data_IF_774053308367
#
_entry.id   IF_774053308367
#
_cell.length_a   1.000
_cell.length_b   1.000
_cell.length_c   1.000
_cell.angle_alpha   90.00
_cell.angle_beta   90.00
_cell.angle_gamma   90.00
#
_symmetry.space_group_name_H-M   'P 1'
#
loop_
_entity.id
_entity.type
_entity.pdbx_description
1 polymer ?
#
# COMPACT_ATOMS: atom_id res chain seq x y z
N UNK A 1 -18.54 -66.12 -10.17
CA UNK A 1 -19.67 -65.59 -11.78
C UNK A 1 -20.93 -64.90 -11.27
N UNK A 2 -20.51 -63.77 -10.05
CA UNK A 2 -21.64 -63.18 -9.85
C UNK A 2 -21.23 -62.20 -11.13
N UNK A 3 -21.72 -61.51 -12.05
CA UNK A 3 -21.91 -60.00 -12.87
C UNK A 3 -22.10 -59.31 -12.24
N UNK A 4 -20.88 -58.37 -11.36
CA UNK A 4 -21.75 -56.94 -10.84
C UNK A 4 -21.76 -56.23 -11.92
N UNK A 5 -23.10 -56.20 -12.05
CA UNK A 5 -24.07 -55.18 -13.13
C UNK A 5 -23.65 -53.51 -12.63
N UNK A 6 -23.01 -52.91 -13.57
CA UNK A 6 -22.62 -51.58 -13.27
C UNK A 6 -24.04 -50.60 -13.58
N UNK A 7 -24.38 -50.23 -12.19
CA UNK A 7 -26.10 -49.32 -12.27
C UNK A 7 -25.47 -48.25 -12.40
N UNK A 8 -26.48 -47.32 -13.55
CA UNK A 8 -26.15 -45.70 -13.68
C UNK A 8 -26.84 -45.05 -12.69
N UNK A 9 -27.02 -44.03 -12.17
CA UNK A 9 -28.28 -43.57 -11.54
C UNK A 9 -28.65 -42.53 -12.31
N UNK A 10 -30.03 -42.42 -12.75
CA UNK A 10 -30.94 -41.10 -13.18
C UNK A 10 -31.01 -40.02 -12.45
N UNK A 11 -31.29 -38.86 -12.99
CA UNK A 11 -31.55 -37.80 -12.36
C UNK A 11 -33.03 -38.00 -11.78
N UNK A 12 -33.95 -38.80 -12.13
CA UNK A 12 -35.10 -39.14 -11.92
C UNK A 12 -35.24 -39.88 -10.34
N UNK A 13 -34.17 -40.64 -9.77
CA UNK A 13 -33.99 -40.74 -8.62
C UNK A 13 -33.65 -40.48 -7.80
N UNK A 14 -32.35 -39.59 -8.41
CA UNK A 14 -31.91 -38.45 -7.62
C UNK A 14 -32.87 -37.40 -6.61
N UNK A 15 -33.99 -37.67 -7.70
CA UNK A 15 -34.63 -36.19 -6.68
C UNK A 15 -36.24 -36.87 -6.45
N UNK A 16 -36.15 -38.05 -6.51
CA UNK A 16 -37.29 -38.79 -5.80
C UNK A 16 -36.60 -39.48 -4.03
N UNK A 17 -36.16 -38.76 -3.50
CA UNK A 17 -36.07 -38.04 -1.95
C UNK A 17 -35.03 -39.76 -1.21
N UNK A 18 -34.54 -39.95 -1.52
CA UNK A 18 -33.87 -41.31 -1.28
C UNK A 18 -32.19 -40.80 -0.38
N UNK A 19 -31.38 -39.72 -1.00
CA UNK A 19 -30.57 -39.25 -1.44
C UNK A 19 -30.25 -38.00 -0.96
N UNK A 20 -29.60 -37.53 -0.13
CA UNK A 20 -29.20 -36.06 0.88
C UNK A 20 -28.45 -34.84 -0.61
N UNK A 21 -29.37 -34.38 -1.07
CA UNK A 21 -29.37 -33.15 -2.26
C UNK A 21 -28.86 -31.78 -1.54
N UNK A 22 -28.79 -31.77 -0.62
CA UNK A 22 -28.32 -30.04 0.25
C UNK A 22 -26.85 -29.52 0.00
N UNK A 23 -25.80 -30.10 -0.74
CA UNK A 23 -24.74 -29.65 -1.68
C UNK A 23 -25.26 -28.82 -2.79
N UNK A 24 -26.16 -29.33 -3.55
CA UNK A 24 -26.06 -28.53 -5.14
C UNK A 24 -26.33 -27.69 -5.35
N UNK A 25 -26.01 -26.38 -6.12
CA UNK A 25 -26.33 -25.58 -6.32
C UNK A 25 -27.01 -24.98 -8.06
N UNK A 26 -27.75 -24.01 -7.95
CA UNK A 26 -28.18 -24.01 -9.46
C UNK A 26 -27.46 -23.52 -10.23
N UNK A 27 -26.75 -23.74 -11.73
CA UNK A 27 -26.34 -23.05 -12.24
C UNK A 27 -26.68 -22.13 -13.17
N UNK A 28 -25.97 -20.52 -13.51
CA UNK A 28 -26.46 -19.63 -14.14
C UNK A 28 -26.73 -20.34 -15.64
N UNK A 29 -27.75 -19.06 -16.03
CA UNK A 29 -27.96 -19.32 -17.75
C UNK A 29 -26.62 -18.82 -18.35
N UNK A 30 -26.19 -19.48 -19.30
CA UNK A 30 -25.60 -19.41 -20.36
C UNK A 30 -24.24 -20.06 -19.96
N UNK A 31 -23.96 -20.75 -19.24
CA UNK A 31 -22.83 -22.12 -18.73
C UNK A 31 -22.21 -23.11 -19.99
N UNK A 32 -21.64 -23.34 -20.54
CA UNK A 32 -20.62 -24.16 -20.93
C UNK A 32 -20.98 -25.57 -20.84
N UNK A 33 -21.24 -26.09 -21.17
CA UNK A 33 -21.22 -27.79 -20.87
C UNK A 33 -20.44 -28.74 -21.46
N UNK A 34 -19.91 -29.61 -20.94
CA UNK A 34 -19.04 -30.31 -21.49
C UNK A 34 -19.74 -31.87 -21.23
N UNK A 35 -19.40 -33.06 -21.96
CA UNK A 35 -20.05 -33.66 -21.97
C UNK A 35 -18.90 -34.80 -21.05
N UNK A 36 -19.14 -35.45 -20.54
CA UNK A 36 -17.82 -36.79 -20.25
C UNK A 36 -18.42 -37.53 -18.69
N UNK A 37 -17.94 -38.49 -18.98
CA UNK A 37 -18.50 -40.05 -17.85
C UNK A 37 -17.57 -40.56 -16.88
N UNK A 38 -18.01 -41.34 -15.84
CA UNK A 38 -17.38 -42.30 -14.91
C UNK A 38 -17.11 -43.75 -15.35
N UNK A 39 -16.18 -44.14 -15.43
CA UNK A 39 -16.04 -45.70 -15.74
C UNK A 39 -14.73 -45.65 -14.52
N UNK A 40 -14.88 -46.87 -13.49
CA UNK A 40 -14.38 -47.29 -12.43
C UNK A 40 -13.45 -46.11 -11.70
N UNK A 41 -14.28 -44.79 -11.40
CA UNK A 41 -13.29 -43.61 -10.58
C UNK A 41 -12.61 -43.05 -11.24
N UNK A 42 -12.59 -43.00 -13.09
CA UNK A 42 -11.77 -42.09 -13.38
C UNK A 42 -12.62 -41.17 -14.82
N UNK A 43 -12.22 -40.28 -14.89
CA UNK A 43 -12.76 -39.71 -15.72
C UNK A 43 -12.72 -39.81 -17.34
N UNK A 44 -13.16 -40.07 -18.00
CA UNK A 44 -13.27 -40.40 -19.59
C UNK A 44 -14.19 -39.69 -20.72
N UNK A 45 -13.95 -39.08 -21.41
CA UNK A 45 -14.96 -38.49 -22.36
C UNK A 45 -15.98 -40.21 -22.87
N UNK A 46 -17.10 -39.51 -22.74
CA UNK A 46 -18.13 -40.33 -23.52
C UNK A 46 -18.12 -40.56 -25.03
N UNK A 47 -18.44 -41.55 -25.98
CA UNK A 47 -18.30 -41.72 -27.09
C UNK A 47 -19.50 -41.56 -27.75
N UNK A 48 -19.67 -41.65 -29.02
CA UNK A 48 -20.77 -41.33 -29.67
C UNK A 48 -21.99 -42.46 -29.72
N UNK A 49 -21.57 -43.62 -29.37
CA UNK A 49 -22.57 -44.72 -29.09
C UNK A 49 -23.36 -44.56 -28.21
N UNK A 50 -22.70 -44.15 -26.40
CA UNK A 50 -22.95 -44.25 -25.48
C UNK A 50 -24.52 -42.88 -25.31
N UNK A 51 -23.47 -41.29 -25.93
CA UNK A 51 -25.22 -40.61 -26.34
C UNK A 51 -26.31 -40.75 -26.74
N UNK A 52 -25.98 -41.77 -28.14
CA UNK A 52 -27.18 -42.84 -28.49
C UNK A 52 -28.13 -43.65 -27.52
N UNK A 53 -27.47 -44.27 -26.53
CA UNK A 53 -27.92 -45.10 -25.78
C UNK A 53 -28.70 -44.66 -24.37
N UNK A 54 -29.02 -43.42 -24.06
CA UNK A 54 -29.83 -42.54 -23.33
C UNK A 54 -28.70 -42.75 -21.90
N UNK A 55 -27.48 -43.37 -21.68
CA UNK A 55 -27.31 -43.52 -20.61
C UNK A 55 -27.16 -41.98 -20.15
N UNK A 56 -27.88 -41.46 -19.35
CA UNK A 56 -27.68 -40.18 -18.76
C UNK A 56 -26.40 -39.40 -18.17
N UNK A 57 -26.66 -38.29 -18.73
CA UNK A 57 -25.02 -37.17 -18.55
C UNK A 57 -25.00 -37.38 -16.39
N UNK A 58 -23.51 -37.30 -16.61
CA UNK A 58 -23.00 -37.19 -15.23
C UNK A 58 -22.73 -35.79 -15.25
N UNK A 59 -23.35 -35.32 -13.80
CA UNK A 59 -23.17 -33.60 -13.59
C UNK A 59 -22.11 -33.49 -12.78
N UNK A 60 -20.76 -32.60 -13.39
CA UNK A 60 -19.62 -32.66 -12.81
C UNK A 60 -19.65 -31.03 -12.03
N UNK A 61 -19.19 -31.08 -10.81
CA UNK A 61 -19.31 -29.78 -10.12
C UNK A 61 -18.07 -29.39 -10.98
N UNK A 62 -18.21 -28.42 -11.79
CA UNK A 62 -17.11 -27.57 -12.51
C UNK A 62 -16.75 -26.15 -11.22
N UNK A 63 -15.61 -25.86 -10.59
CA UNK A 63 -15.24 -25.04 -9.67
C UNK A 63 -15.48 -23.56 -10.34
N UNK A 64 -16.61 -22.52 -10.37
CA UNK A 64 -16.64 -21.73 -11.05
C UNK A 64 -15.48 -21.06 -10.45
N UNK A 65 -14.93 -20.51 -11.62
CA UNK A 65 -13.77 -19.29 -11.22
C UNK A 65 -13.96 -18.34 -9.88
N UNK A 66 -13.31 -18.52 -9.25
CA UNK A 66 -13.65 -17.48 -8.02
C UNK A 66 -14.12 -16.01 -8.68
N UNK A 67 -14.63 -15.17 -7.90
CA UNK A 67 -14.91 -13.71 -8.85
C UNK A 67 -13.60 -12.70 -9.38
N UNK A 68 -12.68 -13.66 -8.46
CA UNK A 68 -11.27 -13.35 -8.94
C UNK A 68 -10.34 -14.56 -9.83
N UNK A 69 -9.49 -14.36 -10.58
CA UNK A 69 -8.86 -15.18 -11.44
C UNK A 69 -7.23 -14.94 -11.25
N UNK A 70 -7.13 -15.60 -9.58
CA UNK A 70 -6.20 -15.42 -9.34
C UNK A 70 -4.87 -15.53 -10.42
N UNK A 71 -3.76 -15.11 -10.90
CA UNK A 71 -2.74 -15.28 -11.47
C UNK A 71 -1.25 -15.52 -10.66
N UNK A 72 -0.92 -16.81 -10.63
CA UNK A 72 0.74 -17.26 -10.19
C UNK A 72 1.40 -16.71 -11.02
N UNK A 73 2.62 -15.85 -10.50
CA UNK A 73 3.71 -15.05 -10.72
C UNK A 73 4.36 -16.01 -11.47
N UNK A 74 4.70 -15.93 -12.69
CA UNK A 74 6.00 -16.90 -13.46
C UNK A 74 7.10 -16.86 -12.72
N UNK A 75 7.92 -15.84 -12.27
CA UNK A 75 9.01 -16.23 -11.17
C UNK A 75 8.50 -16.10 -9.41
N UNK A 76 9.55 -17.25 -8.47
CA UNK A 76 9.17 -17.34 -7.30
C UNK A 76 9.76 -16.61 -6.51
N UNK A 77 8.95 -16.14 -5.46
CA UNK A 77 9.32 -15.11 -4.71
C UNK A 77 9.36 -15.50 -3.37
N UNK A 78 10.73 -15.69 -3.18
CA UNK A 78 10.49 -16.84 -1.57
C UNK A 78 10.75 -15.41 -0.63
N UNK A 79 10.52 -16.04 0.77
CA UNK A 79 10.77 -15.01 1.57
C UNK A 79 11.82 -13.83 1.39
N UNK A 80 11.74 -12.32 1.58
CA UNK A 80 12.69 -11.59 1.75
C UNK A 80 13.43 -11.24 2.49
N UNK A 81 14.80 -11.37 2.50
CA UNK A 81 15.67 -11.77 3.52
C UNK A 81 16.26 -10.10 3.97
N UNK A 82 17.07 -9.54 4.64
CA UNK A 82 17.39 -8.39 4.98
C UNK A 82 18.75 -8.82 5.84
N UNK A 83 19.40 -7.78 5.37
CA UNK A 83 20.85 -8.21 6.39
C UNK A 83 20.62 -6.80 7.16
N UNK A 84 20.46 -7.79 8.51
CA UNK A 84 20.54 -6.78 9.68
C UNK A 84 21.96 -5.41 9.56
N UNK A 85 22.61 -5.66 9.08
CA UNK A 85 23.63 -4.48 9.14
C UNK A 85 23.29 -3.56 7.75
N UNK A 86 23.12 -4.11 6.93
CA UNK A 86 22.88 -3.64 5.48
C UNK A 86 21.88 -1.98 5.83
N UNK A 87 22.23 -0.59 5.63
CA UNK A 87 21.26 0.66 5.63
C UNK A 87 20.43 0.34 4.02
N UNK A 88 20.72 -0.38 3.12
CA UNK A 88 19.69 -0.71 2.25
C UNK A 88 18.47 -2.13 2.64
N UNK A 89 17.37 -2.05 1.76
CA UNK A 89 16.39 -2.98 1.79
C UNK A 89 16.43 -3.10 -0.31
N UNK A 90 16.03 -4.27 -0.11
CA UNK A 90 16.41 -4.54 -1.51
C UNK A 90 15.03 -5.72 -2.08
N UNK A 91 13.75 -4.76 -2.98
CA UNK A 91 12.81 -5.71 -2.92
C UNK A 91 12.98 -6.06 -4.60
N UNK A 92 13.04 -7.31 -5.08
CA UNK A 92 13.30 -7.75 -6.40
C UNK A 92 12.12 -7.08 -7.46
N UNK A 93 12.31 -6.94 -8.83
CA UNK A 93 11.05 -6.86 -9.08
C UNK A 93 9.72 -7.87 -9.67
N UNK A 94 10.30 -8.78 -9.40
CA UNK A 94 9.20 -9.98 -9.16
C UNK A 94 8.37 -9.91 -7.84
N UNK A 95 8.86 -9.42 -7.15
CA UNK A 95 7.87 -8.83 -5.85
C UNK A 95 6.85 -7.88 -5.92
N UNK A 96 7.48 -6.56 -6.50
CA UNK A 96 6.71 -5.52 -6.76
C UNK A 96 6.02 -4.97 -8.21
N UNK A 97 6.04 -5.83 -8.98
CA UNK A 97 5.29 -5.92 -10.43
C UNK A 97 4.01 -6.13 -9.42
N UNK A 98 3.32 -5.06 -10.26
CA UNK A 98 1.53 -5.16 -9.80
C UNK A 98 1.56 -4.41 -8.57
N UNK A 99 2.09 -4.16 -7.50
CA UNK A 99 2.21 -3.66 -6.22
C UNK A 99 1.39 -1.58 -6.30
N UNK A 100 1.72 -1.32 -7.18
CA UNK A 100 1.98 -0.03 -7.46
C UNK A 100 2.94 0.90 -7.06
N UNK A 101 3.79 0.58 -6.75
CA UNK A 101 4.94 0.75 -6.45
C UNK A 101 6.08 1.39 -7.89
N UNK A 102 6.75 2.35 -7.85
CA UNK A 102 7.75 2.66 -8.65
C UNK A 102 8.83 1.71 -8.49
N UNK A 103 9.09 0.88 -9.67
CA UNK A 103 9.96 -0.29 -10.12
C UNK A 103 11.32 0.15 -10.97
N UNK A 104 12.68 0.13 -10.39
CA UNK A 104 13.39 0.02 -11.25
C UNK A 104 13.68 -1.14 -11.91
N UNK A 105 14.96 -1.24 -13.02
CA UNK A 105 15.43 -2.28 -13.39
C UNK A 105 16.28 -3.05 -12.43
N UNK A 106 16.55 -2.52 -10.69
CA UNK A 106 16.76 -3.45 -10.11
C UNK A 106 15.54 -3.99 -8.87
N UNK A 107 14.55 -3.54 -9.34
CA UNK A 107 13.66 -3.61 -8.32
C UNK A 107 13.44 -2.23 -7.47
N UNK A 108 12.68 -2.37 -6.32
CA UNK A 108 12.57 -1.31 -5.59
C UNK A 108 13.92 -1.37 -4.51
N UNK A 109 14.83 -0.25 -4.40
CA UNK A 109 15.80 0.03 -3.39
C UNK A 109 15.32 1.04 -2.32
N UNK A 110 15.41 0.09 -0.99
CA UNK A 110 14.68 1.81 0.16
C UNK A 110 16.26 1.97 1.13
N UNK A 111 16.38 3.18 1.41
CA UNK A 111 17.16 3.50 2.46
C UNK A 111 16.64 3.56 3.71
N UNK A 112 17.10 2.37 4.91
CA UNK A 112 16.52 2.20 5.92
C UNK A 112 17.06 3.27 7.03
N UNK A 113 16.29 4.70 6.97
CA UNK A 113 16.57 5.87 7.81
C UNK A 113 15.58 5.39 9.09
N UNK A 114 15.59 6.17 9.98
CA UNK A 114 15.17 6.23 11.34
C UNK A 114 13.31 6.25 11.15
N UNK A 115 13.03 6.77 10.31
CA UNK A 115 11.17 6.32 10.13
C UNK A 115 11.33 5.11 9.37
N UNK A 116 11.91 4.75 9.03
CA UNK A 116 11.42 3.48 8.20
C UNK A 116 11.31 2.22 9.46
N UNK A 117 12.37 2.32 10.43
CA UNK A 117 12.30 1.51 11.14
C UNK A 117 11.41 1.67 12.24
N UNK A 118 10.72 3.02 12.72
CA UNK A 118 9.82 3.27 12.99
C UNK A 118 8.49 2.78 12.80
N UNK A 119 8.37 2.84 11.58
CA UNK A 119 7.22 2.32 10.93
C UNK A 119 6.86 0.81 11.27
N UNK A 120 7.74 0.21 11.35
CA UNK A 120 8.22 -1.12 11.00
C UNK A 120 7.44 -1.63 12.68
N UNK A 121 8.54 -0.62 13.22
CA UNK A 121 8.27 -0.90 14.92
C UNK A 121 6.56 -0.88 14.87
N UNK A 122 6.05 -0.34 14.57
CA UNK A 122 4.46 0.14 14.62
C UNK A 122 3.44 -1.05 13.81
N UNK A 123 4.25 -1.40 12.74
CA UNK A 123 3.51 -2.35 12.26
C UNK A 123 3.47 -3.87 12.83
N UNK A 124 4.64 -4.03 13.33
CA UNK A 124 5.38 -5.03 14.34
C UNK A 124 4.41 -5.22 15.27
N UNK A 125 4.67 -4.04 16.29
CA UNK A 125 3.04 -3.77 17.27
C UNK A 125 1.60 -3.83 17.21
N UNK A 126 1.31 -3.67 15.92
CA UNK A 126 0.11 -3.85 15.01
C UNK A 126 -1.01 -5.02 15.00
N UNK A 127 0.24 -5.63 13.82
CA UNK A 127 0.05 -6.84 13.29
C UNK A 127 0.72 -7.93 14.25
N UNK A 128 1.46 -8.34 14.70
CA UNK A 128 2.19 -9.33 15.42
C UNK A 128 1.65 -9.60 16.94
N UNK A 129 2.19 -8.17 17.46
CA UNK A 129 1.68 -7.91 18.91
C UNK A 129 0.27 -7.63 19.58
N UNK A 130 -0.98 -7.30 18.56
CA UNK A 130 -1.92 -7.10 18.69
C UNK A 130 -2.86 -7.42 17.78
N UNK A 131 -4.02 -6.73 17.75
CA UNK A 131 -5.08 -6.95 16.58
C UNK A 131 -5.98 -5.79 16.32
N UNK A 132 -5.06 -4.50 16.50
CA UNK A 132 -5.15 -3.12 15.55
C UNK A 132 -5.03 -3.18 14.18
N UNK A 133 -5.75 -2.32 13.94
CA UNK A 133 -5.81 -1.56 12.54
C UNK A 133 -4.99 -0.79 12.83
N UNK A 134 -3.55 -0.29 11.61
CA UNK A 134 -2.70 0.07 12.31
C UNK A 134 -3.00 1.00 10.55
N UNK A 135 -2.90 2.44 10.75
CA UNK A 135 -2.95 3.34 9.36
C UNK A 135 -1.48 4.29 9.90
N UNK A 136 -0.84 3.90 8.41
CA UNK A 136 0.35 4.67 8.13
C UNK A 136 0.06 5.78 7.18
N UNK A 137 0.66 7.25 7.83
CA UNK A 137 0.01 8.33 7.02
C UNK A 137 0.89 9.09 6.41
N UNK A 138 1.35 10.40 5.71
CA UNK A 138 2.29 11.06 5.59
C UNK A 138 2.26 11.71 4.56
N UNK A 139 3.18 12.73 3.96
CA UNK A 139 3.05 13.09 2.33
C UNK A 139 3.84 12.08 1.62
N UNK A 140 2.68 12.80 0.20
CA UNK A 140 2.75 12.21 -1.28
C UNK A 140 4.90 11.81 -1.15
N UNK A 141 4.95 10.89 -1.19
CA UNK A 141 6.45 10.79 -1.81
C UNK A 141 7.78 10.63 -0.63
N UNK A 142 7.18 10.22 0.50
CA UNK A 142 8.12 10.20 1.67
C UNK A 142 8.44 8.51 1.80
N UNK A 143 8.24 7.26 0.99
CA UNK A 143 8.54 6.57 0.83
C UNK A 143 7.31 5.11 1.80
N UNK A 144 6.41 5.82 2.30
CA UNK A 144 5.75 4.97 2.89
C UNK A 144 5.02 3.37 2.44
N UNK A 145 4.70 3.54 1.28
CA UNK A 145 4.05 2.48 0.79
C UNK A 145 4.84 1.22 0.42
N UNK A 146 6.43 1.92 0.03
CA UNK A 146 7.89 0.73 -0.57
C UNK A 146 7.53 0.68 1.17
N UNK A 147 7.70 1.06 2.61
CA UNK A 147 8.28 0.68 3.50
C UNK A 147 7.35 -0.31 4.17
N UNK A 148 5.83 -0.28 4.30
CA UNK A 148 4.99 -1.19 3.90
C UNK A 148 4.97 -2.48 3.39
N UNK A 149 5.23 -2.20 1.99
CA UNK A 149 5.34 -3.26 1.09
C UNK A 149 6.73 -4.25 1.54
N UNK A 150 7.72 -3.46 1.59
CA UNK A 150 9.12 -4.08 2.13
C UNK A 150 9.09 -5.18 3.70
N UNK A 151 8.15 -4.41 4.72
CA UNK A 151 7.56 -5.09 5.56
C UNK A 151 6.30 -6.67 5.19
N UNK A 152 5.53 -5.99 4.69
CA UNK A 152 4.66 -7.01 4.11
C UNK A 152 5.25 -8.16 3.41
N UNK A 153 6.12 -7.94 2.46
CA UNK A 153 7.81 -9.44 1.46
C UNK A 153 8.34 -9.93 2.95
N UNK A 154 8.47 -9.24 4.08
CA UNK A 154 9.21 -10.42 5.17
C UNK A 154 8.48 -10.70 6.40
N UNK A 155 7.04 -10.43 6.03
CA UNK A 155 6.61 -10.41 7.28
C UNK A 155 6.48 -12.04 7.95
N UNK A 156 6.33 -12.63 6.99
CA UNK A 156 6.82 -14.94 7.42
C UNK A 156 7.85 -15.27 8.26
N UNK A 157 9.01 -13.74 7.69
CA UNK A 157 10.83 -14.16 8.48
C UNK A 157 10.41 -13.18 9.68
N UNK A 158 9.77 -12.46 9.99
CA UNK A 158 9.53 -11.65 11.73
C UNK A 158 9.14 -12.77 12.65
N UNK A 159 9.49 -13.02 13.72
CA UNK A 159 9.22 -13.65 15.08
C UNK A 159 7.80 -13.25 15.09
N UNK A 160 7.05 -14.42 15.21
CA UNK A 160 5.61 -14.39 15.24
C UNK A 160 4.62 -13.75 14.15
N UNK A 161 5.04 -14.03 12.75
CA UNK A 161 4.92 -13.79 11.84
C UNK A 161 4.36 -14.55 10.48
N UNK A 162 4.86 -16.17 10.97
CA UNK A 162 5.39 -17.72 10.09
C UNK A 162 4.02 -17.77 9.72
N UNK A 163 2.95 -17.78 10.33
CA UNK A 163 1.57 -17.98 10.17
C UNK A 163 0.80 -16.85 8.79
N UNK A 164 1.40 -15.78 9.10
CA UNK A 164 0.30 -14.55 8.41
C UNK A 164 0.72 -14.50 6.65
N UNK A 165 -0.53 -15.15 5.91
CA UNK A 165 -0.61 -14.84 4.71
C UNK A 165 -0.88 -13.82 4.37
N UNK A 166 -0.87 -12.62 3.68
CA UNK A 166 -0.44 -11.24 3.14
C UNK A 166 -1.24 -10.67 1.64
N UNK A 167 -1.88 -10.20 2.02
CA UNK A 167 -2.76 -9.44 1.05
C UNK A 167 -2.38 -7.98 0.71
N UNK A 168 -1.66 -7.68 -0.50
CA UNK A 168 -1.60 -6.06 -0.96
C UNK A 168 -2.38 -5.92 -1.52
N UNK A 169 -3.19 -4.89 -1.77
CA UNK A 169 -4.13 -4.00 -2.46
C UNK A 169 -3.94 -2.74 -1.93
N UNK A 170 -3.91 -2.48 -4.02
CA UNK A 170 -3.01 -0.59 -4.34
C UNK A 170 -4.31 -0.40 -5.09
N UNK A 171 -5.30 0.87 -4.72
CA UNK A 171 -6.37 1.15 -4.61
C UNK A 171 -5.45 2.28 -5.97
N UNK A 172 -5.51 2.08 -7.12
CA UNK A 172 -4.68 2.88 -8.25
C UNK A 172 -6.31 4.21 -8.37
N UNK A 173 -5.34 5.23 -8.45
CA UNK A 173 -6.47 6.21 -9.28
C UNK A 173 -6.59 6.33 -10.45
N UNK A 174 -6.01 5.83 -11.34
CA UNK A 174 -6.31 6.27 -12.78
C UNK A 174 -6.78 4.84 -13.32
N UNK A 175 -7.36 3.82 -13.34
CA UNK A 175 -8.00 2.35 -13.41
C UNK A 175 -9.74 1.86 -13.10
N UNK A 176 -9.85 2.89 -11.95
CA UNK A 176 -10.91 2.52 -10.95
C UNK A 176 -10.65 0.75 -10.67
N UNK A 177 -9.79 -0.13 -10.92
CA UNK A 177 -9.57 -1.27 -10.45
C UNK A 177 -8.51 -1.28 -9.22
N UNK A 178 -9.26 -2.19 -8.38
CA UNK A 178 -7.94 -2.73 -7.24
C UNK A 178 -6.89 -3.71 -7.83
N UNK A 179 -5.86 -3.42 -7.97
CA UNK A 179 -4.27 -4.07 -8.30
C UNK A 179 -4.49 -4.93 -6.99
N UNK A 180 -4.55 -6.39 -6.89
CA UNK A 180 -4.24 -7.32 -5.46
C UNK A 180 -2.92 -8.15 -5.91
N UNK A 181 -2.06 -8.33 -4.51
CA UNK A 181 -1.35 -9.07 -4.89
C UNK A 181 -1.46 -9.97 -3.50
N UNK A 182 -1.21 -11.47 -3.32
CA UNK A 182 -1.58 -12.71 -2.53
C UNK A 182 -0.21 -13.27 -2.22
N UNK A 183 0.58 -13.10 -1.52
CA UNK A 183 1.93 -13.51 -1.11
C UNK A 183 1.20 -14.83 -0.33
N UNK A 184 0.91 -16.60 -0.38
CA UNK A 184 0.81 -17.42 -0.28
C UNK A 184 2.22 -18.47 0.02
N UNK A 185 2.19 -19.12 1.18
CA UNK A 185 3.45 -19.97 1.39
C UNK A 185 4.80 -19.66 1.20
N UNK A 186 5.84 -20.07 1.02
CA UNK A 186 7.53 -19.81 1.18
C UNK A 186 7.29 -18.89 -0.12
N UNK A 187 7.16 -19.22 -1.16
CA UNK A 187 7.69 -18.59 -2.46
C UNK A 187 6.19 -17.84 -3.73
N UNK A 188 5.13 -18.57 -3.23
CA UNK A 188 4.25 -18.07 -4.16
C UNK A 188 3.77 -16.68 -4.34
N UNK A 189 3.98 -15.78 -4.88
CA UNK A 189 2.92 -14.65 -5.39
C UNK A 189 1.59 -14.69 -6.17
N UNK A 190 0.53 -14.69 -6.16
CA UNK A 190 -0.42 -14.62 -6.87
C UNK A 190 -1.08 -13.02 -6.93
N UNK A 191 -1.70 -12.88 -8.29
CA UNK A 191 -2.17 -11.01 -8.98
C UNK A 191 -3.18 -11.38 -9.12
N UNK A 192 -4.17 -10.68 -8.81
CA UNK A 192 -5.39 -10.20 -9.83
C UNK A 192 -5.76 -8.75 -9.98
N UNK A 193 -6.53 -8.81 -11.04
CA UNK A 193 -7.29 -6.95 -10.96
C UNK A 193 -8.57 -7.20 -10.57
N UNK A 194 -9.22 -6.43 -9.85
CA UNK A 194 -10.65 -6.57 -9.90
C UNK A 194 -11.41 -5.12 -9.86
N UNK A 195 -12.52 -5.35 -9.83
CA UNK A 195 -13.46 -4.41 -9.61
C UNK A 195 -13.86 -4.09 -7.99
N UNK A 196 -14.08 -2.74 -7.55
CA UNK A 196 -14.20 -2.61 -6.02
C UNK A 196 -15.39 -3.44 -5.65
N UNK A 197 -16.50 -3.82 -6.41
CA UNK A 197 -17.37 -4.33 -6.07
C UNK A 197 -17.09 -5.72 -5.52
N UNK A 198 -16.30 -6.42 -6.03
CA UNK A 198 -15.97 -7.80 -5.64
C UNK A 198 -15.08 -8.35 -4.77
N UNK A 199 -14.54 -7.04 -4.26
CA UNK A 199 -13.46 -7.43 -2.93
C UNK A 199 -14.38 -7.91 -2.08
N UNK A 200 -15.16 -8.20 -1.74
CA UNK A 200 -16.16 -8.68 -0.82
C UNK A 200 -15.80 -10.23 -0.56
N UNK A 201 -16.05 -10.81 -1.75
CA UNK A 201 -15.99 -12.20 -2.44
C UNK A 201 -14.63 -12.57 -2.77
N UNK A 202 -13.57 -11.43 -2.98
CA UNK A 202 -12.33 -11.98 -2.41
C UNK A 202 -11.90 -12.47 -1.15
N UNK A 203 -12.25 -11.41 -0.29
CA UNK A 203 -11.96 -11.18 0.92
C UNK A 203 -12.70 -12.71 1.83
N UNK A 204 -13.58 -13.05 1.41
CA UNK A 204 -14.38 -14.32 1.53
C UNK A 204 -13.22 -15.27 1.40
N UNK A 205 -12.89 -15.45 0.35
CA UNK A 205 -11.87 -16.81 -0.29
C UNK A 205 -10.88 -16.80 0.81
N UNK A 206 -10.54 -15.79 1.47
CA UNK A 206 -9.52 -15.96 2.79
C UNK A 206 -9.85 -16.06 3.99
N UNK A 207 -9.47 -17.91 3.93
CA UNK A 207 -10.12 -18.32 5.47
C UNK A 207 -9.07 -18.52 6.41
N UNK A 208 -7.79 -18.19 6.48
CA UNK A 208 -6.65 -18.68 6.82
C UNK A 208 -5.79 -16.84 7.66
N UNK A 209 -4.94 -17.24 8.75
CA UNK A 209 -4.18 -16.06 9.25
C UNK A 209 -3.80 -14.75 8.27
N UNK A 210 -4.81 -13.76 7.89
CA UNK A 210 -4.06 -13.20 6.54
C UNK A 210 -4.05 -11.53 7.01
N UNK A 211 -3.23 -11.01 6.97
CA UNK A 211 -3.11 -9.64 6.78
C UNK A 211 -3.21 -8.88 5.18
N UNK A 212 -4.29 -7.98 5.56
CA UNK A 212 -4.69 -7.02 4.32
C UNK A 212 -3.64 -5.84 4.89
N UNK A 213 -2.75 -5.69 3.57
CA UNK A 213 -2.55 -4.02 3.26
C UNK A 213 -3.35 -3.50 2.48
N UNK A 214 -3.57 -2.20 2.09
CA UNK A 214 -4.56 -1.50 1.45
C UNK A 214 -3.35 -0.27 1.07
N UNK A 215 -3.02 0.09 0.32
CA UNK A 215 -2.54 1.14 -0.09
C UNK A 215 -2.99 1.84 -1.21
N UNK A 216 -2.58 3.24 -0.85
CA UNK A 216 -2.93 4.44 -1.78
C UNK A 216 -4.79 4.43 -1.63
N UNK A 217 -5.06 4.77 -0.49
CA UNK A 217 -6.50 4.52 -0.04
C UNK A 217 -6.80 6.28 0.01
N UNK A 218 -7.68 6.96 -0.68
CA UNK A 218 -8.13 7.97 -0.29
C UNK A 218 -9.63 8.05 -0.28
N UNK A 219 -10.33 8.96 0.70
CA UNK A 219 -11.24 9.36 0.99
C UNK A 219 -12.55 9.86 -0.01
N UNK A 220 -12.56 8.58 -1.30
CA UNK A 220 -13.94 9.06 -1.84
C UNK A 220 -15.11 8.31 -1.77
N UNK A 221 -16.18 8.28 -2.62
CA UNK A 221 -17.30 7.17 -2.65
C UNK A 221 -17.04 5.50 -2.71
N UNK A 222 -16.08 5.52 -3.79
CA UNK A 222 -15.97 3.87 -3.83
C UNK A 222 -14.68 3.31 -3.36
N UNK A 223 -13.75 4.19 -2.93
CA UNK A 223 -12.39 3.53 -2.01
C UNK A 223 -13.24 3.28 -0.33
N UNK A 224 -14.23 4.07 0.15
CA UNK A 224 -15.20 3.75 1.25
C UNK A 224 -15.46 2.59 1.37
N UNK A 225 -16.25 2.07 -0.02
CA UNK A 225 -16.54 0.71 0.20
C UNK A 225 -15.74 -0.41 -0.22
N UNK A 226 -14.41 0.42 -0.51
CA UNK A 226 -13.71 -1.04 -0.08
C UNK A 226 -12.56 -1.30 1.51
N UNK A 227 -12.91 -0.10 1.92
CA UNK A 227 -12.58 0.03 3.73
C UNK A 227 -13.42 -0.52 4.27
N UNK A 228 -14.83 -0.23 4.04
CA UNK A 228 -16.35 -0.95 4.58
C UNK A 228 -15.95 -2.51 4.42
N UNK A 229 -15.96 -2.86 3.50
CA UNK A 229 -15.61 -4.66 3.25
C UNK A 229 -14.35 -5.25 3.46
N UNK A 230 -13.34 -4.00 3.92
CA UNK A 230 -12.17 -4.81 4.61
C UNK A 230 -12.31 -4.76 6.17
N UNK A 231 -13.04 -3.74 6.98
CA UNK A 231 -13.50 -4.04 8.54
C UNK A 231 -14.33 -5.35 8.42
N UNK A 232 -15.63 -5.44 7.58
CA UNK A 232 -16.40 -6.05 7.61
C UNK A 232 -15.86 -7.86 7.75
N UNK A 233 -14.84 -7.64 6.98
CA UNK A 233 -13.82 -9.02 7.28
C UNK A 233 -13.29 -9.19 8.00
N UNK A 234 -12.65 -8.24 8.91
CA UNK A 234 -11.93 -8.19 10.22
C UNK A 234 -12.57 -8.95 11.45
N UNK A 235 -13.91 -8.04 11.32
CA UNK A 235 -15.01 -8.07 12.20
C UNK A 235 -15.39 -9.98 12.84
N UNK A 236 -15.07 -10.10 11.43
CA UNK A 236 -15.60 -11.28 11.94
C UNK A 236 -14.59 -12.73 12.24
N UNK A 237 -13.24 -12.13 12.28
CA UNK A 237 -12.72 -12.72 13.01
C UNK A 237 -11.30 -12.30 13.47
N UNK A 238 -11.31 -11.44 14.46
CA UNK A 238 -10.05 -10.21 14.49
C UNK A 238 -9.40 -10.81 15.20
N UNK A 239 -9.20 -12.78 15.93
CA UNK A 239 -7.97 -12.93 15.99
C UNK A 239 -6.80 -13.70 14.87
N UNK A 240 -7.67 -13.56 13.80
CA UNK A 240 -6.96 -13.91 12.25
C UNK A 240 -6.73 -13.52 11.32
N UNK A 241 -7.49 -12.11 11.52
CA UNK A 241 -7.29 -10.88 10.28
C UNK A 241 -7.01 -9.94 10.82
N UNK A 242 -6.08 -9.32 10.22
CA UNK A 242 -5.39 -7.39 10.34
C UNK A 242 -5.54 -6.82 9.18
N UNK A 243 -5.59 -5.52 9.70
CA UNK A 243 -5.89 -4.37 8.79
C UNK A 243 -4.47 -3.43 8.71
N UNK A 244 -3.87 -3.10 7.63
CA UNK A 244 -3.13 -2.54 7.42
C UNK A 244 -3.43 -1.20 6.04
N UNK A 245 -3.41 0.43 6.38
CA UNK A 245 -4.06 1.38 5.68
C UNK A 245 -2.85 2.12 5.31
N UNK A 246 -2.52 1.98 4.18
CA UNK A 246 -1.13 2.76 3.95
C UNK A 246 -1.76 4.25 2.98
N UNK A 247 -1.69 5.18 3.60
CA UNK A 247 -2.64 6.61 2.86
C UNK A 247 -1.95 7.83 2.79
N UNK A 248 -2.25 8.81 1.72
CA UNK A 248 -1.42 10.08 2.33
C UNK A 248 -2.30 11.00 3.63
N UNK A 249 -2.09 11.89 3.99
CA UNK A 249 -2.06 12.60 5.32
C UNK A 249 -3.56 13.23 4.47
N UNK A 250 -4.09 13.57 3.86
CA UNK A 250 -4.94 14.21 3.26
C UNK A 250 -6.43 13.35 3.06
N UNK A 251 -6.09 12.22 3.36
CA UNK A 251 -6.88 11.16 3.22
C UNK A 251 -7.71 10.65 4.53
N UNK A 252 -7.03 11.04 5.44
CA UNK A 252 -7.94 10.57 7.36
C UNK A 252 -8.98 11.00 7.10
N UNK A 253 -9.70 11.90 6.70
CA UNK A 253 -10.90 12.59 7.47
C UNK A 253 -11.82 11.70 7.85
N UNK A 254 -12.22 12.02 8.71
CA UNK A 254 -13.70 10.98 9.40
C UNK A 254 -13.65 9.98 9.60
N UNK A 255 -12.77 9.19 8.70
CA UNK A 255 -12.87 7.48 9.10
C UNK A 255 -11.92 6.63 10.08
N UNK A 256 -10.49 7.87 10.27
CA UNK A 256 -9.92 7.03 11.36
C UNK A 256 -10.79 8.01 12.49
N UNK A 257 -11.81 7.19 13.46
CA UNK A 257 -11.88 7.31 14.76
C UNK A 257 -11.47 6.47 15.75
N UNK A 258 -10.19 6.83 16.30
CA UNK A 258 -9.76 6.20 17.42
C UNK A 258 -10.87 6.62 19.01
N UNK A 259 -11.61 7.84 18.65
CA UNK A 259 -12.81 8.18 19.67
C UNK A 259 -13.99 7.36 20.17
N UNK A 260 -14.05 6.78 18.90
CA UNK A 260 -15.17 5.58 18.72
C UNK A 260 -14.55 4.22 19.02
N UNK A 261 -13.30 3.99 19.55
CA UNK A 261 -12.62 2.48 19.25
C UNK A 261 -12.11 2.38 20.72
N UNK A 262 -11.97 1.23 21.18
CA UNK A 262 -11.86 0.51 22.48
C UNK A 262 -10.01 0.40 22.85
N UNK A 263 -10.00 0.14 23.86
CA UNK A 263 -8.31 -0.90 24.44
C UNK A 263 -8.68 -2.27 23.89
N UNK A 264 -7.60 -2.44 23.19
CA UNK A 264 -7.50 -3.93 22.91
C UNK A 264 -6.57 -4.40 23.30
N UNK A 265 -6.14 -6.21 23.61
CA UNK A 265 -4.83 -6.58 24.87
C UNK A 265 -3.70 -6.64 23.80
N UNK A 266 -2.72 -6.50 24.38
CA UNK A 266 -1.37 -7.11 23.85
C UNK A 266 -1.18 -8.53 23.95
N UNK A 267 -0.44 -8.98 23.03
CA UNK A 267 -0.13 -10.20 22.91
C UNK A 267 1.73 -9.95 23.03
N UNK A 268 1.96 -11.51 23.75
CA UNK A 268 3.37 -11.65 23.95
C UNK A 268 3.12 -13.15 22.67
N UNK A 269 4.59 -12.79 21.77
CA UNK A 269 4.36 -13.65 20.84
C UNK A 269 5.26 -15.02 21.39
N UNK A 270 5.33 -16.03 20.84
CA UNK A 270 5.79 -17.45 21.48
C UNK A 270 7.01 -17.44 20.90
N UNK A 271 7.94 -16.86 20.30
CA UNK A 271 9.49 -16.86 19.96
C UNK A 271 9.22 -15.43 19.81
N UNK A 272 10.23 -15.04 20.85
CA UNK A 272 11.31 -13.91 21.05
C UNK A 272 12.45 -13.68 20.06
N UNK A 273 12.63 -15.07 19.58
CA UNK A 273 14.28 -15.14 18.95
C UNK A 273 13.57 -14.15 17.23
N UNK A 274 13.67 -13.48 17.13
CA UNK A 274 13.40 -12.29 16.08
C UNK A 274 14.56 -11.72 15.52
N UNK A 275 15.51 -11.96 14.24
CA UNK A 275 17.04 -11.60 13.86
C UNK A 275 16.55 -10.18 13.17
N UNK A 276 15.42 -9.36 13.15
CA UNK A 276 15.01 -7.99 13.66
C UNK A 276 15.32 -6.86 14.73
N UNK A 277 16.01 -6.19 14.52
CA UNK A 277 16.62 -5.50 15.32
C UNK A 277 15.50 -4.31 15.86
N UNK A 278 14.57 -5.30 16.19
CA UNK A 278 12.86 -4.15 16.48
C UNK A 278 12.27 -4.80 17.91
N UNK A 279 12.77 -5.90 17.92
CA UNK A 279 12.43 -6.76 19.11
C UNK A 279 12.04 -5.93 20.76
N UNK A 280 11.30 -5.41 20.94
CA UNK A 280 11.22 -4.60 22.32
C UNK A 280 9.76 -5.53 23.11
N UNK A 281 9.67 -5.81 24.51
CA UNK A 281 8.45 -6.32 25.08
C UNK A 281 7.34 -5.29 24.63
N UNK A 282 6.38 -5.80 24.92
CA UNK A 282 5.18 -4.60 24.67
C UNK A 282 5.26 -3.69 26.13
N UNK A 283 5.22 -2.40 25.70
CA UNK A 283 5.23 -1.41 27.35
C UNK A 283 3.75 -1.00 27.73
N UNK A 284 2.92 -2.09 27.36
CA UNK A 284 1.64 -2.05 28.26
C UNK A 284 0.87 -3.07 27.63
N UNK A 285 0.02 -3.47 28.44
CA UNK A 285 -1.36 -4.54 28.60
C UNK A 285 -1.99 -3.96 27.78
N UNK A 286 -2.53 -3.29 27.06
CA UNK A 286 -3.55 -2.72 26.28
C UNK A 286 -2.93 -1.58 25.10
N UNK A 287 -3.60 -1.53 23.98
CA UNK A 287 -3.42 -0.76 22.64
C UNK A 287 -4.26 -0.64 22.43
N UNK A 288 -4.48 1.32 21.95
CA UNK A 288 -5.99 1.10 20.94
C UNK A 288 -6.44 0.15 19.95
N UNK A 289 -7.54 0.07 19.67
CA UNK A 289 -7.69 -0.98 18.24
C UNK A 289 -7.56 0.08 17.11
N UNK A 290 -7.56 1.15 16.77
CA UNK A 290 -6.96 1.94 16.07
C UNK A 290 -5.97 2.66 16.20
N UNK A 291 -4.92 2.13 15.71
CA UNK A 291 -3.34 2.82 16.01
C UNK A 291 -3.37 4.01 14.09
N UNK A 292 -1.96 4.93 14.81
CA UNK A 292 -1.91 5.92 13.74
C UNK A 292 -0.27 6.22 13.73
N UNK A 293 -0.11 6.19 12.61
CA UNK A 293 1.50 6.30 12.45
C UNK A 293 1.95 7.14 11.50
N UNK A 294 2.68 7.98 11.75
CA UNK A 294 3.00 9.39 10.61
C UNK A 294 4.49 9.09 10.50
N UNK A 295 4.30 8.92 8.97
CA UNK A 295 5.52 8.89 8.37
C UNK A 295 5.71 10.19 7.77
N UNK A 296 6.95 11.06 8.72
CA UNK A 296 7.54 12.47 8.20
C UNK A 296 8.09 12.68 6.46
N UNK A 297 8.20 13.90 6.89
CA UNK A 297 9.00 14.16 5.43
C UNK A 297 10.92 14.07 5.17
N UNK A 298 11.46 13.88 4.20
CA UNK A 298 12.74 13.50 4.03
C UNK A 298 13.51 14.96 4.59
N UNK A 299 14.50 15.07 5.77
CA UNK A 299 15.22 15.99 5.85
C UNK A 299 16.46 16.12 4.74
N UNK A 300 17.00 17.24 4.70
CA UNK A 300 18.65 17.38 4.37
C UNK A 300 19.24 16.47 4.87
N UNK A 301 19.34 16.61 6.14
CA UNK A 301 20.39 15.59 7.12
C UNK A 301 19.94 13.97 6.72
N UNK A 302 18.72 13.67 6.37
CA UNK A 302 18.21 12.77 6.54
C UNK A 302 18.89 11.56 4.97
N UNK A 303 18.98 12.84 3.44
CA UNK A 303 19.64 12.75 2.35
C UNK A 303 20.99 12.75 2.54
N UNK A 304 21.58 13.64 3.46
CA UNK A 304 23.08 13.37 3.19
C UNK A 304 23.23 12.34 3.72
N UNK A 305 22.69 11.62 4.75
CA UNK A 305 23.49 10.09 5.51
C UNK A 305 22.99 9.48 4.48
N UNK A 306 22.09 9.59 3.84
CA UNK A 306 22.02 8.19 2.73
C UNK A 306 23.32 8.56 1.75
N UNK A 307 23.35 9.44 0.97
CA UNK A 307 24.28 9.77 -0.26
C UNK A 307 25.77 8.96 0.78
N UNK A 308 25.92 9.30 1.90
CA UNK A 308 27.58 8.61 2.24
C UNK A 308 27.48 6.88 1.86
N UNK A 309 26.60 6.38 1.63
CA UNK A 309 26.28 5.28 1.29
C UNK A 309 26.72 5.03 0.04
N UNK A 310 27.85 4.34 -0.45
CA UNK A 310 28.32 4.54 -1.71
C UNK A 310 27.18 3.30 -2.70
N UNK A 311 27.16 2.63 -2.48
CA UNK A 311 26.20 1.11 -3.14
C UNK A 311 24.93 2.27 -3.26
N UNK A 312 23.80 2.76 -2.23
CA UNK A 312 23.32 3.73 -2.66
C UNK A 312 23.39 4.71 -3.45
N UNK A 313 24.28 5.49 -2.93
CA UNK A 313 24.46 6.66 -4.22
C UNK A 313 25.00 6.28 -6.00
N UNK A 314 25.44 4.95 -6.14
CA UNK A 314 25.28 4.64 -7.27
C UNK A 314 24.25 3.93 -8.16
N UNK A 315 23.25 3.47 -7.26
CA UNK A 315 21.80 3.40 -7.24
C UNK A 315 20.90 5.13 -7.89
N UNK A 316 21.39 5.90 -7.11
CA UNK A 316 20.81 7.38 -7.08
C UNK A 316 21.39 8.26 -8.28
N UNK A 317 22.71 7.77 -8.22
CA UNK A 317 23.76 9.40 -8.63
C UNK A 317 22.67 9.57 -10.37
N UNK A 318 22.35 8.88 -11.33
CA UNK A 318 21.50 8.94 -12.36
C UNK A 318 20.75 10.23 -12.23
N UNK A 319 20.00 10.30 -10.90
CA UNK A 319 18.72 10.85 -10.82
C UNK A 319 19.45 12.53 -10.01
N UNK A 320 20.31 12.52 -9.89
CA UNK A 320 21.14 13.32 -9.03
C UNK A 320 22.04 14.00 -10.20
N UNK A 321 22.15 13.57 -11.39
CA UNK A 321 22.94 14.69 -12.81
C UNK A 321 24.40 14.13 -12.38
N UNK A 322 24.72 13.10 -11.73
CA UNK A 322 26.10 12.76 -11.36
C UNK A 322 26.57 11.72 -12.26
N UNK A 323 27.65 11.79 -13.87
CA UNK A 323 27.95 10.93 -14.79
C UNK A 323 29.19 10.02 -14.17
N UNK A 324 29.58 10.26 -13.10
CA UNK A 324 30.91 9.85 -12.89
C UNK A 324 31.47 9.50 -11.80
N UNK A 325 32.49 9.36 -11.12
CA UNK A 325 33.02 9.29 -9.71
C UNK A 325 32.92 10.32 -9.65
N UNK A 326 32.16 10.71 -8.16
CA UNK A 326 31.91 12.46 -7.88
C UNK A 326 32.67 11.90 -6.13
N UNK A 327 33.07 12.96 -5.51
CA UNK A 327 33.77 13.32 -4.26
C UNK A 327 33.02 13.45 -3.50
N UNK A 328 32.98 13.48 -2.36
CA UNK A 328 31.59 13.05 -1.42
C UNK A 328 31.44 14.73 -1.56
N UNK A 329 32.17 15.93 -1.21
CA UNK A 329 31.45 17.62 -1.56
C UNK A 329 30.75 17.47 -2.99
N UNK A 330 31.15 16.67 -4.15
CA UNK A 330 30.31 17.43 -5.11
C UNK A 330 28.91 16.34 -4.79
N UNK A 331 28.76 15.06 -4.35
CA UNK A 331 28.16 14.83 -4.25
C UNK A 331 27.21 15.56 -3.28
N UNK A 332 27.58 15.84 -1.69
CA UNK A 332 26.71 16.96 -0.93
C UNK A 332 25.85 18.32 -2.19
N UNK A 333 26.91 18.57 -3.25
CA UNK A 333 26.59 19.81 -3.47
C UNK A 333 25.60 19.52 -4.81
N UNK A 334 25.58 18.35 -5.54
CA UNK A 334 24.13 18.00 -6.57
C UNK A 334 23.40 17.42 -5.41
N UNK A 335 23.06 17.52 -4.00
CA UNK A 335 22.23 16.92 -3.24
C UNK A 335 21.61 18.36 -2.79
N UNK A 336 22.12 19.20 -2.66
CA UNK A 336 21.66 21.07 -2.38
C UNK A 336 20.75 20.75 -3.52
N UNK A 337 20.91 20.86 -4.75
CA UNK A 337 20.96 21.81 -5.75
C UNK A 337 19.44 21.04 -5.78
N UNK A 338 19.58 19.70 -5.94
CA UNK A 338 18.01 19.01 -6.31
C UNK A 338 17.17 18.97 -5.14
N UNK A 339 17.49 19.30 -3.84
CA UNK A 339 16.89 19.10 -2.65
C UNK A 339 16.05 20.83 -3.28
N UNK A 340 16.54 21.73 -3.05
CA UNK A 340 16.07 22.99 -3.56
C UNK A 340 14.50 22.46 -4.40
N UNK A 341 14.43 21.77 -5.61
CA UNK A 341 13.63 21.30 -6.09
C UNK A 341 12.60 20.25 -5.30
N UNK A 342 13.14 19.48 -5.30
CA UNK A 342 12.80 17.37 -4.47
C UNK A 342 12.36 18.14 -3.26
N UNK A 343 13.16 18.60 -2.22
CA UNK A 343 12.85 19.35 -1.01
C UNK A 343 12.31 17.64 -0.12
N UNK A 344 11.15 17.60 0.80
CA UNK A 344 11.01 16.46 1.16
C UNK A 344 9.99 15.31 0.96
N UNK A 345 10.62 15.27 -0.47
CA UNK A 345 10.01 14.18 -1.75
C UNK A 345 11.09 13.28 -1.92
N UNK A 346 11.15 12.24 -1.46
CA UNK A 346 12.28 11.21 -1.94
C UNK A 346 11.73 10.60 -2.98
N UNK A 347 10.49 10.33 -3.56
CA UNK A 347 10.46 10.30 -4.95
C UNK A 347 10.81 11.12 -5.68
N UNK A 348 10.98 12.76 -5.65
CA UNK A 348 11.37 13.86 -6.41
C UNK A 348 12.64 13.64 -6.30
N UNK A 349 13.44 12.86 -5.15
CA UNK A 349 14.90 13.29 -4.96
C UNK A 349 15.28 11.72 -5.95
N UNK A 350 14.95 10.99 -5.44
CA UNK A 350 15.48 9.65 -5.94
C UNK A 350 14.84 8.78 -6.95
N UNK A 351 13.45 8.89 -7.93
CA UNK A 351 12.99 8.30 -8.53
C UNK A 351 12.96 9.15 -9.68
N UNK A 352 12.99 10.39 -9.81
CA UNK A 352 12.74 11.24 -10.89
C UNK A 352 14.05 12.36 -11.44
N UNK A 353 14.51 12.68 -12.63
CA UNK A 353 14.89 13.81 -12.98
C UNK A 353 14.74 15.33 -12.08
N UNK A 354 15.39 15.98 -12.23
CA UNK A 354 15.00 17.53 -11.69
C UNK A 354 13.88 18.17 -12.67
N UNK A 355 14.02 17.88 -14.27
CA UNK A 355 13.43 18.37 -14.75
C UNK A 355 11.84 17.90 -14.76
N UNK A 356 11.52 16.46 -14.44
CA UNK A 356 10.44 15.64 -14.24
C UNK A 356 9.62 16.23 -13.30
N UNK A 357 10.40 16.47 -11.98
CA UNK A 357 10.45 17.06 -10.51
C UNK A 357 9.37 18.08 -10.66
N UNK A 358 10.18 19.05 -10.89
CA UNK A 358 9.95 20.82 -11.64
C UNK A 358 8.90 20.44 -12.38
N UNK A 359 8.79 19.99 -13.20
CA UNK A 359 7.38 19.47 -14.58
C UNK A 359 6.09 19.13 -13.27
N UNK A 360 6.27 18.60 -12.69
CA UNK A 360 5.39 18.00 -12.08
C UNK A 360 4.83 18.74 -10.98
N UNK A 361 5.71 19.86 -10.01
CA UNK A 361 5.49 20.69 -8.72
C UNK A 361 4.56 22.04 -10.15
N UNK A 362 5.29 22.73 -11.00
CA UNK A 362 4.69 23.30 -11.72
C UNK A 362 2.84 22.76 -12.29
N UNK A 363 2.81 21.97 -12.67
CA UNK A 363 1.81 21.44 -13.40
C UNK A 363 0.79 21.01 -12.04
N UNK A 364 1.53 20.60 -10.58
CA UNK A 364 0.51 21.29 -9.54
C UNK A 364 0.00 22.19 -8.78
N UNK A 365 1.02 23.51 -9.21
CA UNK A 365 0.77 25.00 -8.83
C UNK A 365 -0.53 25.48 -9.74
N UNK A 366 -0.15 25.25 -11.26
CA UNK A 366 -1.15 25.59 -12.15
C UNK A 366 -2.77 25.13 -12.10
N UNK A 367 -3.26 24.08 -11.06
CA UNK A 367 -4.19 23.33 -10.56
C UNK A 367 -4.68 24.12 -9.73
N UNK A 368 -3.94 25.20 -8.69
CA UNK A 368 -4.38 25.41 -7.41
C UNK A 368 -4.80 27.10 -7.63
N UNK A 369 -6.03 27.17 -8.07
CA UNK A 369 -7.00 28.75 -8.49
C UNK A 369 -6.49 29.38 -7.00
N UNK A 370 -6.63 28.91 -5.85
CA UNK A 370 -6.45 29.87 -4.59
C UNK A 370 -5.60 29.08 -3.55
N UNK A 371 -4.70 29.26 -3.38
CA UNK A 371 -3.76 28.39 -2.33
C UNK A 371 -4.69 28.60 -0.77
N UNK A 372 -5.73 29.48 -0.79
CA UNK A 372 -6.12 29.44 0.78
C UNK A 372 -7.39 28.66 0.79
N UNK A 373 -7.88 27.87 -0.63
CA UNK A 373 -9.28 26.88 -0.36
C UNK A 373 -8.23 25.90 -0.32
N UNK A 374 -6.99 25.51 -0.41
CA UNK A 374 -6.11 24.64 0.16
C UNK A 374 -5.91 24.63 1.47
N UNK A 375 -6.26 25.56 2.29
CA UNK A 375 -6.12 25.55 3.74
C UNK A 375 -7.42 25.72 4.45
N UNK A 376 -8.26 26.23 3.63
CA UNK A 376 -10.21 26.21 4.41
C UNK A 376 -10.69 24.93 4.53
N UNK A 377 -10.38 23.68 2.73
CA UNK A 377 -10.56 22.76 3.29
C UNK A 377 -9.78 21.97 4.59
N UNK A 378 -10.77 21.52 5.44
CA UNK A 378 -10.46 20.62 6.52
C UNK A 378 -9.51 19.64 5.82
N UNK A 379 -8.28 19.22 6.05
CA UNK A 379 -8.09 17.91 5.52
C UNK A 379 -8.77 16.73 5.28
N UNK A 380 -9.48 16.69 4.07
CA UNK A 380 -10.58 15.74 3.81
C UNK A 380 -11.55 16.06 3.00
N UNK A 381 -11.61 17.43 2.46
CA UNK A 381 -12.37 17.51 0.93
C UNK A 381 -11.87 17.37 -0.20
N UNK A 382 -11.96 16.54 -1.12
CA UNK A 382 -11.58 16.49 -2.47
C UNK A 382 -11.83 17.76 -3.13
N UNK A 383 -10.19 18.50 -3.35
CA UNK A 383 -9.38 18.84 -4.31
C UNK A 383 -8.28 18.49 -4.50
N UNK A 384 -7.75 17.53 -5.37
CA UNK A 384 -6.70 17.26 -5.96
C UNK A 384 -5.59 16.65 -5.46
N UNK A 385 -5.31 15.40 -5.54
CA UNK A 385 -3.99 14.49 -4.83
C UNK A 385 -2.77 15.75 -5.42
N UNK A 386 -2.75 16.65 -6.13
CA UNK A 386 -1.72 17.74 -6.90
C UNK A 386 -1.21 18.55 -5.50
N UNK A 387 -2.52 18.54 -4.61
CA UNK A 387 -2.04 20.29 -3.36
C UNK A 387 -0.86 19.51 -3.03
N UNK A 388 -1.53 18.30 -2.17
CA UNK A 388 -0.68 17.71 -1.75
C UNK A 388 0.68 17.79 -1.94
N UNK A 389 0.95 17.03 -2.88
CA UNK A 389 2.63 17.49 -3.57
C UNK A 389 3.46 18.68 -3.14
N UNK A 390 2.69 19.59 -2.17
CA UNK A 390 3.51 21.22 -2.66
C UNK A 390 4.23 21.05 -0.91
N UNK A 391 3.42 19.98 -0.21
CA UNK A 391 3.62 20.26 1.32
C UNK A 391 4.59 19.09 1.57
N UNK A 392 5.15 19.21 2.53
CA UNK A 392 5.95 18.67 3.64
C UNK A 392 5.17 18.71 5.32
N UNK A 393 6.30 17.54 5.62
CA UNK A 393 5.40 17.74 7.39
C UNK A 393 6.55 16.97 8.00
N UNK A 394 6.93 18.14 9.03
CA UNK A 394 7.86 17.62 10.01
C UNK A 394 7.69 17.10 11.09
N UNK A 395 8.24 16.34 12.36
CA UNK A 395 8.65 16.33 13.63
C UNK A 395 7.94 17.79 14.17
N UNK A 396 7.39 17.43 15.17
CA UNK A 396 7.16 18.67 15.84
C UNK A 396 6.70 18.50 17.52
N UNK A 397 6.81 18.85 18.70
CA UNK A 397 6.85 18.40 19.79
C UNK A 397 5.92 17.59 20.60
N UNK A 398 4.84 17.40 19.24
CA UNK A 398 4.06 16.26 19.69
C UNK A 398 2.94 16.40 17.92
N UNK A 399 2.21 14.94 18.11
CA UNK A 399 1.38 14.73 17.01
C UNK A 399 0.61 15.79 16.65
N UNK A 400 -0.03 16.52 17.74
CA UNK A 400 -0.76 17.48 17.04
C UNK A 400 -0.15 19.28 17.32
N UNK A 401 1.00 18.72 17.46
CA UNK A 401 2.07 19.78 16.35
C UNK A 401 3.07 19.62 16.10
N UNK A 402 2.62 18.62 15.34
CA UNK A 402 3.33 18.58 13.75
C UNK A 402 3.01 19.62 13.01
N UNK A 403 4.69 20.32 12.48
CA UNK A 403 4.39 20.90 11.41
C UNK A 403 4.77 21.20 10.08
N UNK A 404 3.33 21.45 9.25
CA UNK A 404 2.99 21.50 7.65
C UNK A 404 4.57 22.73 7.29
N UNK A 405 4.97 22.32 6.63
CA UNK A 405 6.34 23.00 5.14
C UNK A 405 5.33 22.94 4.21
N UNK A 406 6.44 23.94 3.63
CA UNK A 406 6.09 24.17 1.96
C UNK A 406 7.12 22.33 1.61
N UNK A 407 6.97 22.16 0.49
CA UNK A 407 7.57 20.63 0.21
C UNK A 407 9.42 21.51 0.43
N UNK A 408 9.20 22.26 -0.84
CA UNK A 408 10.50 22.85 -1.10
C UNK A 408 11.07 24.22 -1.00
N UNK A 409 12.20 24.67 -1.35
CA UNK A 409 12.31 26.42 -2.05
C UNK A 409 11.72 26.78 -3.02
N UNK A 410 12.42 25.56 -4.02
CA UNK A 410 11.41 25.93 -5.52
C UNK A 410 10.10 25.87 -5.46
N UNK A 411 9.15 25.57 -4.98
CA UNK A 411 7.91 25.25 -4.43
C UNK A 411 7.80 26.61 -3.88
N UNK A 412 8.16 27.29 -2.77
CA UNK A 412 7.94 28.73 -2.11
C UNK A 412 8.42 29.93 -2.71
N UNK A 413 9.10 29.60 -3.87
CA UNK A 413 9.71 30.76 -4.47
C UNK A 413 8.40 31.28 -5.71
N UNK A 414 8.18 29.98 -6.38
CA UNK A 414 6.79 29.94 -7.31
C UNK A 414 5.54 30.19 -6.84
N UNK A 415 4.82 29.78 -5.83
CA UNK A 415 3.59 30.74 -4.52
C UNK A 415 4.06 31.32 -4.26
N UNK A 416 5.47 32.58 -3.97
CA UNK A 416 5.48 34.22 -3.85
C UNK A 416 5.59 34.39 -5.09
N UNK A 417 5.96 34.30 -6.63
CA UNK A 417 5.74 34.74 -7.51
C UNK A 417 4.20 35.00 -8.59
N UNK A 418 3.06 34.33 -7.59
CA UNK A 418 2.07 33.90 -8.42
C UNK A 418 1.04 34.57 -7.44
N UNK A 419 1.25 34.80 -6.18
CA UNK A 419 0.28 34.92 -5.11
C UNK A 419 0.37 36.40 -4.08
N UNK A 420 -0.40 37.23 -3.92
CA UNK A 420 0.12 38.41 -3.57
C UNK A 420 0.15 38.48 -1.63
N UNK A 421 0.65 39.30 -1.21
CA UNK A 421 1.36 39.40 0.40
C UNK A 421 0.33 39.52 1.34
N UNK A 422 -1.01 39.55 0.92
CA UNK A 422 -2.47 38.90 1.96
C UNK A 422 -2.74 37.95 2.17
N UNK A 423 -2.71 37.13 0.54
CA UNK A 423 -2.65 35.33 0.66
C UNK A 423 -1.63 34.91 1.66
N UNK A 424 -0.31 35.32 1.12
CA UNK A 424 0.74 34.82 2.24
C UNK A 424 0.97 34.86 3.35
N UNK A 425 0.16 35.92 4.13
CA UNK A 425 0.09 36.34 5.59
C UNK A 425 -1.28 35.48 5.78
N UNK A 426 -1.87 34.67 5.32
CA UNK A 426 -3.03 33.47 5.89
C UNK A 426 -2.49 32.50 5.61
N UNK A 427 -1.38 32.21 4.93
CA UNK A 427 -0.74 30.54 4.27
C UNK A 427 0.52 30.24 5.59
N UNK A 428 0.46 31.42 5.96
CA UNK A 428 1.65 31.68 7.53
C UNK A 428 0.95 31.17 8.61
N UNK A 429 -0.16 31.57 9.10
CA UNK A 429 -1.13 31.67 10.06
C UNK A 429 -1.22 30.25 9.93
N UNK A 430 -1.71 29.63 8.87
CA UNK A 430 -1.97 28.18 8.51
C UNK A 430 -1.02 27.47 8.83
N UNK A 431 0.35 27.57 8.73
CA UNK A 431 1.26 26.92 8.82
C UNK A 431 2.07 26.94 10.36
N UNK A 432 1.65 27.75 10.73
CA UNK A 432 1.66 28.15 12.19
C UNK A 432 3.08 28.31 12.63
N UNK A 433 4.24 29.48 11.00
CA UNK A 433 4.66 29.80 10.85
C UNK A 433 5.28 30.61 11.23
N UNK A 434 6.50 31.37 11.99
CA UNK A 434 6.78 32.65 12.18
C UNK A 434 7.58 33.30 10.88
N UNK A 435 6.77 34.09 10.11
CA UNK A 435 6.93 34.53 8.82
C UNK A 435 8.55 35.54 8.84
N UNK A 436 9.05 35.62 9.85
CA UNK A 436 10.42 36.53 10.23
C UNK A 436 11.39 35.52 10.25
N UNK A 437 11.49 34.27 10.85
CA UNK A 437 12.10 33.22 11.41
C UNK A 437 12.29 31.51 10.36
N UNK A 438 11.11 32.03 9.50
CA UNK A 438 11.14 30.54 8.29
C UNK A 438 11.66 31.16 6.97
N UNK A 439 13.24 31.13 6.38
CA UNK A 439 13.28 31.03 5.45
C UNK A 439 12.53 30.81 3.91
N UNK A 440 11.77 29.72 3.64
CA UNK A 440 11.03 29.60 2.47
C UNK A 440 9.89 30.46 2.96
N UNK A 441 9.53 30.91 4.03
CA UNK A 441 8.06 32.30 4.41
C UNK A 441 8.59 33.63 3.88
N UNK A 442 9.79 33.94 4.10
CA UNK A 442 10.89 35.20 4.05
C UNK A 442 10.83 35.15 2.83
N UNK A 443 11.42 34.17 1.65
CA UNK A 443 11.15 33.90 0.61
C UNK A 443 10.30 34.22 -0.60
N UNK A 444 9.15 33.63 0.06
CA UNK A 444 7.64 34.01 -0.48
C UNK A 444 6.85 35.11 -0.85
N UNK A 445 7.47 35.61 0.82
CA UNK A 445 7.07 37.33 1.09
C UNK A 445 8.37 38.11 -0.17
N UNK A 446 9.24 37.85 -0.38
CA UNK A 446 10.41 38.86 -0.77
C UNK A 446 9.69 38.93 -2.14
N UNK A 447 9.54 37.65 -3.02
CA UNK A 447 9.68 37.45 -4.35
C UNK A 447 8.17 38.05 -4.95
N UNK A 448 6.85 37.97 -4.21
CA UNK A 448 5.72 38.59 -3.68
C UNK A 448 5.77 39.93 -4.03
N UNK A 449 6.42 40.46 -2.87
CA UNK A 449 6.93 42.06 -3.04
C UNK A 449 7.10 42.66 -4.42
N UNK A 450 8.47 41.82 -4.90
CA UNK A 450 8.59 42.46 -6.44
C UNK A 450 7.82 42.24 -7.05
N UNK A 451 6.94 41.01 -7.50
CA UNK A 451 6.24 40.55 -8.63
C UNK A 451 5.48 41.74 -8.13
N UNK A 452 4.72 42.40 -7.24
CA UNK A 452 3.88 43.73 -6.99
C UNK A 452 4.38 45.03 -7.47
N UNK A 453 5.61 45.51 -7.65
CA UNK A 453 6.64 46.47 -7.75
C UNK A 453 6.53 46.86 -9.53
N UNK A 454 5.95 46.06 -10.13
CA UNK A 454 5.62 46.56 -11.46
C UNK A 454 4.60 46.06 -12.20
#
# INVERSE_FOLDING_TARGET
MDDDKEEWLTQLEALEGGIGTSGYKKLCPGAQLRDVGLVSGELGEVGREERIARKGPVHILVKVPGPCAWKLANAKCPLLAFDPKSPIIRIPKAYAEGSGLYVGGDGVVLYLRKEVRAEWTALWKSVVQSYATLWIVGPPGTGKSCAAFAFACSLRRVGGGEKWKVMWIHCSKHSGLLSCILFSGDDEKRTCRIKPSLLGAVLKSLDDYTVVFIDGYVKDRDERKVMWRCHEWRRIDTERRRIVVVSSMVSIGKDWRPDLCGDIPSIVPSSLESSMPIASAPESNTMQEEQLFTMFSWTLEDYQEALKNDEFFEHVKKKLTAQSLVTMESRMELLEEKFFVAGGSARMMFDESTESAMGSLLSALATVEDLIQCTRSTFGCSSGSVVTRLFSLYPGGSMALSKPGILSSFVAREIGLRTDPTKLQALAQWLAMNPTMDGCMFEMFFFSSLALSF
#
